data_IF_616863707529
#
_entry.id   IF_616863707529
#
_cell.length_a   1.000
_cell.length_b   1.000
_cell.length_c   1.000
_cell.angle_alpha   90.00
_cell.angle_beta   90.00
_cell.angle_gamma   90.00
#
_symmetry.space_group_name_H-M   'P 1'
#
loop_
_entity.id
_entity.type
_entity.pdbx_description
1 polymer ?
#
# COMPACT_ATOMS: atom_id res chain seq x y z
N UNK A 1 -18.65 13.67 26.87
CA UNK A 1 -19.11 12.88 25.36
C UNK A 1 -18.13 11.76 25.53
N UNK A 2 -18.76 10.95 25.45
CA UNK A 2 -17.60 9.21 25.10
C UNK A 2 -17.00 9.94 24.01
N UNK A 3 -15.55 8.92 23.85
CA UNK A 3 -14.91 9.28 22.54
C UNK A 3 -15.47 8.28 21.66
N UNK A 4 -16.14 6.95 22.05
CA UNK A 4 -16.71 6.19 21.11
C UNK A 4 -18.25 6.98 20.71
N UNK A 5 -18.80 7.77 21.23
CA UNK A 5 -19.95 8.22 20.86
C UNK A 5 -19.50 9.46 19.75
N UNK A 6 -18.25 10.20 20.09
CA UNK A 6 -18.08 10.74 18.91
C UNK A 6 -17.32 9.96 17.69
N UNK A 7 -16.72 8.96 17.70
CA UNK A 7 -16.41 8.33 16.73
C UNK A 7 -17.70 7.76 16.36
N UNK A 8 -18.78 6.91 16.79
CA UNK A 8 -19.78 6.82 15.89
C UNK A 8 -20.55 8.09 15.33
N UNK A 9 -20.54 9.01 15.98
CA UNK A 9 -21.00 10.32 15.07
C UNK A 9 -20.14 10.65 14.12
N UNK A 10 -19.17 10.78 14.08
CA UNK A 10 -18.10 10.74 13.16
C UNK A 10 -18.71 9.73 11.80
N UNK A 11 -18.63 8.54 11.93
CA UNK A 11 -18.87 7.84 10.79
C UNK A 11 -19.75 7.82 10.53
N UNK A 12 -21.02 8.41 11.03
CA UNK A 12 -22.21 8.54 10.33
C UNK A 12 -22.42 10.12 9.62
N UNK A 13 -21.44 10.87 9.83
CA UNK A 13 -21.24 12.03 8.89
C UNK A 13 -20.66 12.07 7.87
N UNK A 14 -19.91 10.72 7.64
CA UNK A 14 -18.93 10.64 5.79
C UNK A 14 -19.65 9.87 5.56
N UNK A 15 -20.44 10.29 4.26
CA UNK A 15 -20.98 9.17 3.08
C UNK A 15 -19.90 9.82 2.22
N UNK A 16 -19.53 8.21 2.07
CA UNK A 16 -18.84 7.98 0.67
C UNK A 16 -18.77 9.16 -0.38
N UNK A 17 -17.82 9.51 -0.81
CA UNK A 17 -17.83 10.66 -1.83
C UNK A 17 -18.30 9.40 -3.07
N UNK A 18 -19.72 10.21 -3.70
CA UNK A 18 -20.07 9.37 -5.19
C UNK A 18 -19.07 9.70 -5.95
N UNK A 19 -18.97 8.47 -6.69
CA UNK A 19 -17.84 9.02 -7.95
C UNK A 19 -19.36 9.68 -8.69
N UNK A 20 -19.15 11.01 -9.03
CA UNK A 20 -19.81 11.45 -10.23
C UNK A 20 -19.09 11.44 -11.32
N UNK A 21 -19.68 10.97 -12.71
CA UNK A 21 -19.65 10.91 -13.72
C UNK A 21 -20.31 12.12 -14.33
N UNK A 22 -20.02 13.37 -13.40
CA UNK A 22 -20.92 14.60 -14.43
C UNK A 22 -20.06 15.14 -15.31
N UNK A 23 -20.82 15.75 -16.41
CA UNK A 23 -20.22 16.34 -17.65
C UNK A 23 -19.22 17.04 -17.16
N UNK A 24 -18.12 16.44 -18.39
CA UNK A 24 -16.76 17.16 -17.41
C UNK A 24 -16.41 18.58 -17.83
N UNK A 25 -16.54 19.73 -16.77
CA UNK A 25 -16.56 20.73 -16.50
C UNK A 25 -15.45 21.46 -17.91
N UNK A 26 -15.85 21.95 -18.73
CA UNK A 26 -15.25 22.85 -19.72
C UNK A 26 -13.99 22.78 -19.45
N UNK A 27 -13.01 22.60 -19.58
CA UNK A 27 -11.19 22.17 -19.37
C UNK A 27 -10.58 21.44 -18.58
N UNK A 28 -11.57 20.39 -18.11
CA UNK A 28 -10.68 19.30 -17.39
C UNK A 28 -11.22 17.95 -18.21
N UNK A 29 -10.42 17.51 -18.61
CA UNK A 29 -10.87 16.33 -19.42
C UNK A 29 -9.61 15.56 -19.36
N UNK A 30 -9.81 13.95 -19.21
CA UNK A 30 -9.24 12.67 -19.17
C UNK A 30 -7.99 12.72 -18.16
N UNK A 31 -7.21 13.75 -17.45
CA UNK A 31 -6.12 13.19 -16.62
C UNK A 31 -6.82 13.27 -14.86
N UNK A 32 -7.85 13.15 -14.72
CA UNK A 32 -8.14 13.72 -12.90
C UNK A 32 -9.66 12.92 -12.73
N UNK A 33 -9.66 12.08 -11.56
CA UNK A 33 -11.06 11.43 -10.99
C UNK A 33 -11.18 12.53 -10.17
N UNK A 34 -12.72 12.98 -10.25
CA UNK A 34 -13.03 13.78 -9.06
C UNK A 34 -14.06 13.14 -8.42
N UNK A 35 -14.07 13.01 -6.75
CA UNK A 35 -14.89 12.48 -6.19
C UNK A 35 -15.41 13.85 -4.94
N UNK A 36 -16.82 13.89 -5.46
CA UNK A 36 -17.42 15.10 -4.79
C UNK A 36 -17.80 14.67 -3.37
N UNK A 37 -17.72 14.74 -2.43
CA UNK A 37 -17.81 14.88 -1.26
C UNK A 37 -18.25 16.04 0.16
N UNK A 38 -19.42 15.64 0.94
CA UNK A 38 -19.96 16.61 1.79
C UNK A 38 -19.23 16.58 3.25
N UNK A 39 -18.38 17.11 4.04
CA UNK A 39 -18.24 17.24 5.54
C UNK A 39 -19.39 17.84 6.34
N UNK A 40 -20.01 17.37 7.12
CA UNK A 40 -20.94 17.74 7.97
C UNK A 40 -20.32 18.30 9.37
N UNK A 41 -20.00 19.50 9.25
CA UNK A 41 -19.55 21.03 10.65
C UNK A 41 -20.03 20.34 11.83
N UNK A 42 -19.55 20.90 13.03
CA UNK A 42 -20.16 21.14 14.28
C UNK A 42 -21.34 22.37 13.58
N UNK A 43 -22.61 22.22 14.43
CA UNK A 43 -23.66 23.34 13.88
C UNK A 43 -24.47 23.21 12.71
N UNK A 44 -24.52 21.95 11.87
CA UNK A 44 -25.36 21.72 11.09
C UNK A 44 -24.50 22.37 9.60
N UNK A 45 -23.69 23.01 9.40
CA UNK A 45 -22.97 23.48 8.56
C UNK A 45 -22.62 22.52 7.30
N UNK A 46 -22.38 22.46 6.52
CA UNK A 46 -21.94 21.45 5.05
C UNK A 46 -20.26 22.48 4.40
N UNK A 47 -19.66 21.45 4.38
CA UNK A 47 -18.50 21.84 3.79
C UNK A 47 -18.69 20.95 2.79
N UNK A 48 -18.68 21.40 1.36
CA UNK A 48 -18.54 20.75 0.01
C UNK A 48 -17.02 20.64 0.00
N UNK A 49 -16.12 19.41 -0.92
CA UNK A 49 -15.22 19.06 -1.25
C UNK A 49 -15.12 18.43 -2.15
N UNK A 50 -13.95 18.60 -3.35
CA UNK A 50 -13.39 17.68 -4.27
C UNK A 50 -12.34 17.21 -3.68
N UNK A 51 -11.82 15.51 -4.03
CA UNK A 51 -10.96 14.62 -3.57
C UNK A 51 -10.57 14.34 -5.10
N UNK A 52 -9.56 14.84 -5.80
CA UNK A 52 -8.53 14.40 -7.00
C UNK A 52 -7.19 13.81 -6.59
N UNK A 53 -7.02 12.68 -7.65
CA UNK A 53 -5.56 12.65 -7.41
C UNK A 53 -4.92 13.11 -8.85
N UNK A 54 -3.35 13.45 -8.84
CA UNK A 54 -2.76 13.80 -10.08
C UNK A 54 -2.64 12.50 -10.86
N UNK A 55 -2.87 11.65 -11.98
CA UNK A 55 -2.79 10.50 -12.84
C UNK A 55 -0.81 10.40 -12.74
N UNK A 56 -0.26 11.37 -12.42
CA UNK A 56 1.42 11.24 -13.02
C UNK A 56 2.24 12.14 -11.30
N UNK A 57 3.10 11.19 -11.44
CA UNK A 57 4.32 12.11 -10.05
C UNK A 57 4.87 12.89 -10.93
N UNK A 58 5.57 13.58 -9.75
CA UNK A 58 6.48 14.60 -10.18
C UNK A 58 6.00 15.82 -10.34
N UNK A 59 7.11 16.79 -9.85
CA UNK A 59 6.63 18.34 -9.96
C UNK A 59 6.17 19.25 -10.53
N UNK A 60 6.83 19.02 -12.16
CA UNK A 60 6.02 19.46 -13.43
C UNK A 60 4.51 18.88 -13.46
N UNK A 61 4.20 17.60 -13.79
CA UNK A 61 3.41 17.51 -13.68
C UNK A 61 2.43 17.82 -12.95
N UNK A 62 2.67 17.52 -11.30
CA UNK A 62 1.66 18.12 -10.51
C UNK A 62 1.45 19.77 -10.63
N UNK A 63 2.30 20.03 -11.05
CA UNK A 63 2.43 21.66 -11.02
C UNK A 63 1.30 22.06 -11.89
N UNK A 64 1.38 21.74 -13.56
CA UNK A 64 0.51 21.31 -14.73
C UNK A 64 -0.87 21.29 -14.14
N UNK A 65 -1.37 20.40 -13.82
CA UNK A 65 -2.46 19.60 -13.28
C UNK A 65 -3.15 20.32 -12.15
N UNK A 66 -2.56 20.92 -11.28
CA UNK A 66 -3.07 21.45 -10.25
C UNK A 66 -3.06 22.82 -10.29
N UNK A 67 -2.47 23.28 -11.56
CA UNK A 67 -2.50 24.91 -11.88
C UNK A 67 -3.77 24.95 -12.63
N UNK A 68 -4.05 23.96 -13.59
CA UNK A 68 -5.58 24.31 -14.08
C UNK A 68 -6.36 23.92 -13.05
N UNK A 69 -6.64 23.16 -12.02
CA UNK A 69 -7.80 23.25 -11.13
C UNK A 69 -7.65 24.18 -10.00
N UNK A 70 -6.60 24.65 -10.00
CA UNK A 70 -6.43 25.98 -8.97
C UNK A 70 -7.24 27.24 -9.79
N UNK A 71 -6.97 27.37 -10.95
CA UNK A 71 -7.72 28.37 -11.95
C UNK A 71 -9.44 27.88 -11.92
N UNK A 72 -9.78 26.88 -12.16
CA UNK A 72 -11.15 26.29 -12.59
C UNK A 72 -12.14 26.73 -11.40
N UNK A 73 -11.02 25.48 -10.46
CA UNK A 73 -12.26 25.66 -9.39
C UNK A 73 -11.94 26.53 -7.74
N UNK A 74 -11.18 27.55 -8.26
CA UNK A 74 -10.76 28.50 -7.55
C UNK A 74 -10.90 28.52 -5.75
N UNK A 75 -9.87 27.50 -5.14
CA UNK A 75 -10.96 26.91 -3.97
C UNK A 75 -10.15 27.59 -2.90
N UNK A 76 -10.97 27.79 -1.91
CA UNK A 76 -10.86 28.62 -0.87
C UNK A 76 -9.78 28.01 0.25
N UNK A 77 -9.72 26.49 0.43
CA UNK A 77 -8.63 26.00 0.99
C UNK A 77 -8.60 24.78 0.35
N UNK A 78 -7.04 24.64 0.45
CA UNK A 78 -6.67 23.03 -0.15
C UNK A 78 -6.01 22.71 0.68
N UNK A 79 -6.06 20.86 0.78
CA UNK A 79 -4.93 19.81 1.32
C UNK A 79 -4.20 19.05 0.54
N UNK A 80 -3.39 19.18 0.39
CA UNK A 80 -2.87 18.08 -0.47
C UNK A 80 -2.07 16.52 0.79
N UNK A 81 -2.25 16.01 0.12
CA UNK A 81 -1.92 14.40 1.33
C UNK A 81 -0.91 13.18 0.13
N UNK A 82 0.15 12.97 0.56
CA UNK A 82 0.86 12.26 -0.27
C UNK A 82 1.63 11.13 0.67
N UNK A 83 2.25 10.44 -0.24
CA UNK A 83 3.31 9.43 0.61
C UNK A 83 4.80 10.00 0.15
N UNK A 84 5.29 9.84 0.78
CA UNK A 84 6.79 10.38 1.45
C UNK A 84 7.96 9.64 1.89
N UNK A 85 9.37 9.54 1.65
CA UNK A 85 9.96 8.57 1.96
C UNK A 85 10.47 9.91 3.69
N UNK A 86 10.37 9.04 4.65
CA UNK A 86 11.03 9.58 5.97
C UNK A 86 12.63 10.07 6.61
N UNK A 87 13.28 10.80 6.94
CA UNK A 87 14.12 10.86 7.31
C UNK A 87 13.99 9.64 8.51
N UNK A 88 14.73 8.94 8.50
CA UNK A 88 15.04 8.00 9.82
C UNK A 88 15.73 8.65 10.65
N UNK A 89 17.05 9.27 10.96
CA UNK A 89 17.70 9.75 11.37
C UNK A 89 17.40 11.07 12.31
N UNK A 90 16.07 11.84 11.70
CA UNK A 90 14.99 12.41 12.48
C UNK A 90 13.95 11.30 13.67
N UNK A 91 14.07 10.10 12.96
CA UNK A 91 13.11 9.10 14.07
C UNK A 91 11.72 8.76 13.09
N UNK A 92 11.76 9.39 11.98
CA UNK A 92 10.20 9.21 11.06
C UNK A 92 10.31 7.95 10.81
N UNK A 93 9.29 6.84 11.15
CA UNK A 93 8.60 5.85 10.97
C UNK A 93 7.79 5.55 9.89
N UNK A 94 7.88 4.18 9.45
CA UNK A 94 7.13 3.97 8.61
C UNK A 94 5.53 3.69 8.93
N UNK A 95 4.77 4.46 7.96
CA UNK A 95 3.47 4.69 8.70
C UNK A 95 2.51 6.11 9.80
N UNK A 96 4.10 6.35 9.98
CA UNK A 96 3.73 7.52 10.47
C UNK A 96 2.68 8.54 9.63
N UNK A 97 2.32 9.41 10.18
CA UNK A 97 1.70 11.17 9.71
C UNK A 97 2.43 12.22 10.05
N UNK A 98 3.03 13.06 9.11
CA UNK A 98 4.18 14.31 8.97
C UNK A 98 3.18 15.55 8.47
N UNK A 99 3.09 16.30 8.82
CA UNK A 99 2.07 18.05 8.66
C UNK A 99 3.38 18.57 8.15
N UNK A 100 3.41 19.32 6.85
CA UNK A 100 4.43 20.27 6.46
C UNK A 100 4.51 21.44 6.82
N UNK A 101 5.57 21.73 7.16
CA UNK A 101 5.50 23.26 8.11
C UNK A 101 6.35 23.83 6.56
N UNK A 102 6.97 23.32 6.24
CA UNK A 102 7.51 24.44 4.52
C UNK A 102 8.04 23.55 3.46
N UNK A 103 7.84 23.27 2.54
CA UNK A 103 8.47 22.53 1.10
C UNK A 103 9.39 23.41 0.68
N UNK A 104 10.89 22.51 0.08
CA UNK A 104 11.66 23.67 -0.41
C UNK A 104 11.71 22.27 -1.59
N UNK A 105 12.17 22.82 -3.02
CA UNK A 105 12.55 22.20 -4.39
C UNK A 105 14.02 22.13 -4.17
N UNK A 106 14.36 20.68 -4.27
CA UNK A 106 16.13 20.50 -3.79
C UNK A 106 16.83 20.89 -4.94
N UNK A 107 16.14 21.15 -6.55
CA UNK A 107 16.91 21.22 -7.62
C UNK A 107 16.64 22.59 -7.70
N UNK A 108 15.87 23.41 -7.45
CA UNK A 108 16.22 25.24 -7.33
C UNK A 108 16.67 25.60 -6.54
N UNK A 109 17.29 25.12 -5.12
CA UNK A 109 18.25 25.72 -4.31
C UNK A 109 17.27 26.18 -2.95
N UNK A 110 16.14 27.11 -3.93
CA UNK A 110 15.39 28.13 -2.79
C UNK A 110 14.08 27.52 -1.97
N UNK A 111 14.11 28.14 -0.45
CA UNK A 111 13.20 27.98 0.38
C UNK A 111 12.13 28.76 -0.19
N UNK A 112 10.94 28.13 -0.28
CA UNK A 112 9.97 28.08 -0.33
C UNK A 112 8.36 28.24 0.88
N UNK A 113 8.63 29.35 1.30
CA UNK A 113 7.03 29.62 2.00
C UNK A 113 7.42 28.94 3.26
N UNK A 114 7.76 29.52 4.71
CA UNK A 114 7.31 28.71 5.56
C UNK A 114 5.25 29.09 5.83
N UNK A 115 4.63 27.84 6.33
CA UNK A 115 3.74 27.87 7.04
C UNK A 115 4.12 27.86 8.52
N UNK A 116 3.40 28.76 9.42
CA UNK A 116 3.32 28.91 10.44
C UNK A 116 3.19 27.29 11.32
N UNK A 117 4.64 26.75 12.02
CA UNK A 117 4.73 25.63 12.28
C UNK A 117 2.90 25.08 13.07
N UNK A 118 2.48 24.01 12.96
CA UNK A 118 2.40 23.57 13.75
C UNK A 118 2.53 22.97 15.35
N UNK A 119 2.60 23.26 16.17
CA UNK A 119 2.99 23.24 17.56
C UNK A 119 2.76 21.58 17.40
N UNK A 120 3.48 20.72 17.66
CA UNK A 120 2.87 19.19 17.83
C UNK A 120 2.76 18.99 19.67
N UNK A 121 1.21 19.12 19.75
CA UNK A 121 1.00 18.70 21.27
C UNK A 121 1.02 16.96 21.02
N UNK A 122 0.67 16.24 22.06
CA UNK A 122 1.14 14.83 22.44
C UNK A 122 0.63 13.81 21.76
N UNK A 123 0.29 14.06 20.38
CA UNK A 123 -0.19 13.42 19.50
C UNK A 123 0.80 12.85 18.47
N UNK A 124 0.42 11.73 17.53
CA UNK A 124 1.21 10.43 17.01
C UNK A 124 2.22 11.05 15.62
N UNK A 125 1.29 12.53 15.55
CA UNK A 125 1.72 12.68 14.13
C UNK A 125 3.13 13.78 14.59
N UNK A 126 4.10 13.98 13.37
CA UNK A 126 5.43 15.03 13.77
C UNK A 126 4.76 16.34 12.66
N UNK A 127 5.45 17.02 12.40
CA UNK A 127 5.94 18.35 12.06
C UNK A 127 7.25 18.95 11.55
N UNK A 128 7.25 19.08 10.33
CA UNK A 128 8.30 20.18 9.86
C UNK A 128 8.42 19.93 8.17
N UNK A 129 9.87 20.32 8.28
CA UNK A 129 10.09 20.68 6.59
C UNK A 129 10.20 19.46 5.16
N UNK A 130 9.22 20.01 4.29
CA UNK A 130 9.72 18.82 3.05
C UNK A 130 10.76 19.25 1.79
N UNK A 131 11.04 18.09 1.68
CA UNK A 131 12.00 18.76 -0.09
C UNK A 131 11.52 17.92 -0.39
N UNK A 132 10.98 18.20 -2.22
CA UNK A 132 10.50 18.43 -3.02
C UNK A 132 11.41 17.99 -4.11
N UNK A 133 11.27 16.93 -4.76
CA UNK A 133 12.27 16.76 -6.09
C UNK A 133 11.56 16.42 -7.54
N UNK A 134 12.52 16.70 -8.91
CA UNK A 134 12.19 16.02 -10.04
C UNK A 134 12.11 14.93 -10.29
N UNK A 135 12.35 13.37 -9.58
CA UNK A 135 12.74 12.05 -9.65
C UNK A 135 12.78 11.34 -8.52
N UNK A 136 12.03 10.13 -8.60
CA UNK A 136 11.94 9.18 -7.72
C UNK A 136 13.94 8.48 -7.68
N UNK A 137 14.24 8.40 -6.41
CA UNK A 137 15.80 8.07 -6.48
C UNK A 137 15.80 7.51 -5.17
N UNK A 138 16.65 6.40 -5.20
CA UNK A 138 16.83 5.27 -4.28
C UNK A 138 17.94 6.33 -3.44
N UNK A 139 18.40 6.90 -3.44
CA UNK A 139 19.70 7.39 -2.44
C UNK A 139 18.83 8.50 -1.79
N UNK A 140 17.51 8.25 -1.40
CA UNK A 140 17.29 9.09 -0.35
C UNK A 140 18.10 9.08 0.62
N UNK A 141 19.15 8.41 1.68
CA UNK A 141 19.45 8.92 2.55
C UNK A 141 20.61 9.85 1.75
N UNK A 142 21.26 9.63 0.92
CA UNK A 142 22.70 10.52 0.51
C UNK A 142 21.88 12.19 0.38
N UNK A 143 20.75 12.15 0.11
CA UNK A 143 19.95 13.40 0.10
C UNK A 143 19.46 14.42 1.44
N UNK A 144 19.19 13.79 2.05
CA UNK A 144 19.08 13.85 3.26
C UNK A 144 20.49 14.12 4.42
N UNK A 145 21.43 13.53 4.35
CA UNK A 145 22.64 13.80 4.55
C UNK A 145 22.89 15.04 4.00
N UNK A 146 23.30 15.27 2.74
CA UNK A 146 23.50 16.43 2.16
C UNK A 146 22.70 17.65 2.56
N UNK A 147 21.07 17.60 2.63
CA UNK A 147 20.66 18.59 2.70
C UNK A 147 20.99 18.99 4.63
N UNK A 148 20.93 18.12 5.15
CA UNK A 148 20.93 18.44 6.64
C UNK A 148 22.45 19.30 6.75
N UNK A 149 23.45 18.62 6.18
CA UNK A 149 25.02 19.55 6.18
C UNK A 149 24.72 21.11 5.50
N UNK A 150 23.75 21.04 4.22
CA UNK A 150 23.91 21.97 3.30
C UNK A 150 23.14 23.65 4.18
N UNK A 151 22.07 22.79 4.46
CA UNK A 151 20.87 23.92 4.82
C UNK A 151 20.32 24.41 6.11
N UNK A 152 20.99 23.69 6.97
CA UNK A 152 20.46 24.10 8.49
C UNK A 152 19.14 23.56 8.56
N UNK A 153 18.51 22.54 8.72
CA UNK A 153 16.93 22.13 8.24
C UNK A 153 16.66 20.98 8.98
N UNK A 154 15.86 21.40 9.54
CA UNK A 154 14.34 20.04 10.22
C UNK A 154 14.14 19.21 9.46
N UNK A 155 14.42 19.22 8.01
CA UNK A 155 14.02 17.96 6.57
C UNK A 155 13.76 16.96 7.35
N UNK A 156 12.46 16.46 7.45
CA UNK A 156 11.39 15.48 8.23
C UNK A 156 11.49 14.57 7.08
N UNK A 157 10.96 14.97 5.75
CA UNK A 157 10.49 14.52 4.68
C UNK A 157 10.74 14.54 2.93
N UNK A 158 11.20 13.45 2.36
CA UNK A 158 11.18 13.56 0.66
C UNK A 158 10.01 13.23 -0.01
N UNK A 159 9.08 14.37 -0.88
CA UNK A 159 8.19 14.22 -1.58
C UNK A 159 8.57 14.56 -2.99
N UNK A 160 7.80 14.78 -3.95
CA UNK A 160 8.00 15.42 -5.35
C UNK A 160 6.65 16.18 -5.49
N UNK A 161 5.76 16.67 -4.69
CA UNK A 161 4.64 17.43 -4.88
C UNK A 161 4.32 18.98 -3.90
N UNK A 162 5.11 18.38 -2.96
CA UNK A 162 4.87 19.69 -1.61
C UNK A 162 5.23 20.69 -1.85
N UNK A 163 6.51 21.05 -2.73
CA UNK A 163 7.23 22.84 -2.75
C UNK A 163 6.01 23.14 -4.00
N UNK A 164 5.82 22.45 -5.01
CA UNK A 164 4.65 23.23 -6.24
C UNK A 164 3.45 23.17 -5.65
N UNK A 165 3.03 22.24 -4.53
CA UNK A 165 1.70 22.75 -4.40
C UNK A 165 1.52 23.98 -3.64
N UNK A 166 2.67 24.06 -2.04
CA UNK A 166 2.61 25.45 -1.76
C UNK A 166 2.23 26.79 -2.42
N UNK A 167 3.64 26.76 -3.48
CA UNK A 167 3.60 27.68 -4.81
C UNK A 167 2.44 27.61 -6.01
N UNK A 168 1.69 26.91 -5.71
CA UNK A 168 0.62 27.17 -6.59
C UNK A 168 -0.83 27.94 -5.56
N UNK A 169 -0.37 27.82 -4.13
CA UNK A 169 -1.49 28.36 -2.99
C UNK A 169 -0.97 29.67 -3.07
N UNK A 170 0.27 30.13 -3.14
CA UNK A 170 0.53 31.24 -2.71
C UNK A 170 -0.34 32.21 -3.03
N UNK A 171 -0.61 32.65 -4.90
CA UNK A 171 -0.61 33.74 -5.83
C UNK A 171 -2.42 33.13 -5.70
N UNK A 172 -3.17 32.30 -5.77
CA UNK A 172 -4.57 32.39 -5.58
C UNK A 172 -5.07 32.50 -4.33
N UNK A 173 -4.36 32.68 -3.00
CA UNK A 173 -4.48 33.55 -1.67
C UNK A 173 -5.65 32.14 -1.43
N UNK A 174 -5.34 31.05 -2.15
CA UNK A 174 -6.06 29.56 -1.20
C UNK A 174 -5.07 29.51 0.23
N UNK A 175 -5.83 28.92 1.14
CA UNK A 175 -5.22 28.87 2.28
C UNK A 175 -5.28 27.26 2.55
N UNK A 176 -3.61 27.20 2.39
CA UNK A 176 -3.37 26.04 3.12
C UNK A 176 -3.57 25.90 4.26
N UNK A 177 -4.42 25.05 4.41
CA UNK A 177 -5.28 24.54 6.54
C UNK A 177 -4.15 25.49 7.37
N UNK A 178 -4.50 26.97 7.47
CA UNK A 178 -3.50 27.72 8.28
C UNK A 178 -4.32 28.00 9.79
N UNK A 179 -3.44 27.47 10.72
CA UNK A 179 -3.84 28.53 11.93
C UNK A 179 -4.21 29.88 11.65
N UNK A 180 -4.82 30.33 12.21
CA UNK A 180 -5.77 31.80 12.01
C UNK A 180 -4.37 32.61 12.35
N UNK A 181 -3.66 33.44 11.06
CA UNK A 181 -3.10 34.83 11.83
C UNK A 181 -3.14 35.98 10.77
N UNK A 182 -4.35 36.58 11.17
CA UNK A 182 -4.19 38.15 10.69
C UNK A 182 -3.45 38.94 11.14
N UNK A 183 -2.52 40.18 11.11
CA UNK A 183 -2.25 40.99 11.73
C UNK A 183 -2.35 42.22 12.53
N UNK A 184 -3.97 41.74 13.32
CA UNK A 184 -5.12 42.55 13.83
C UNK A 184 -5.61 42.30 14.75
N UNK A 185 -5.39 41.93 16.13
CA UNK A 185 -5.98 41.53 17.00
C UNK A 185 -5.50 39.83 16.94
N UNK A 186 -5.11 39.57 18.32
CA UNK A 186 -5.02 38.03 18.95
C UNK A 186 -5.40 37.16 18.33
N UNK A 187 -4.77 36.33 17.38
CA UNK A 187 -5.48 35.07 16.78
C UNK A 187 -6.02 33.65 17.35
N UNK A 188 -6.99 33.18 17.26
CA UNK A 188 -7.80 32.27 18.24
C UNK A 188 -6.68 31.15 17.67
N UNK A 189 -6.01 30.99 18.59
CA UNK A 189 -4.89 29.63 18.65
C UNK A 189 -5.62 28.27 18.02
N UNK A 190 -6.52 28.00 17.74
CA UNK A 190 -6.84 26.80 17.50
C UNK A 190 -6.22 26.64 16.09
N UNK A 191 -5.68 25.83 16.11
CA UNK A 191 -5.20 24.67 14.94
C UNK A 191 -6.80 24.44 14.50
N UNK A 192 -6.92 24.14 13.10
CA UNK A 192 -8.72 23.73 12.84
C UNK A 192 -8.43 22.03 13.74
N UNK A 193 -8.71 22.17 14.79
CA UNK A 193 -8.61 20.70 15.90
C UNK A 193 -9.85 20.15 14.77
N UNK A 194 -10.71 20.25 13.71
CA UNK A 194 -11.97 19.65 13.19
C UNK A 194 -11.17 19.09 12.20
N UNK A 195 -9.76 19.49 11.50
CA UNK A 195 -8.82 18.85 10.58
C UNK A 195 -7.94 17.63 10.94
N UNK A 196 -7.56 18.27 12.49
CA UNK A 196 -7.08 17.16 13.24
C UNK A 196 -7.62 15.97 13.58
N UNK A 197 -9.07 16.34 14.14
CA UNK A 197 -10.28 15.55 14.01
C UNK A 197 -10.62 14.53 12.71
N UNK A 198 -10.60 15.43 11.88
CA UNK A 198 -11.08 14.30 10.54
C UNK A 198 -9.79 13.62 9.94
N UNK A 199 -8.56 14.14 10.08
CA UNK A 199 -7.93 12.81 9.66
C UNK A 199 -7.41 11.69 10.47
N UNK A 200 -7.69 12.20 11.82
CA UNK A 200 -7.61 11.00 13.61
C UNK A 200 -9.10 10.19 12.93
N UNK A 201 -10.11 10.69 12.40
CA UNK A 201 -11.51 9.50 11.42
C UNK A 201 -11.35 9.23 10.59
N UNK A 202 -10.65 9.44 10.13
CA UNK A 202 -10.29 8.71 8.35
C UNK A 202 -8.98 7.43 8.82
N UNK A 203 -9.99 6.25 8.56
CA UNK A 203 -9.52 4.89 8.65
C UNK A 203 -8.71 4.95 7.44
N UNK A 204 -7.24 5.11 7.35
CA UNK A 204 -6.67 4.90 5.92
C UNK A 204 -6.25 2.86 5.98
N UNK A 205 -7.12 2.31 6.59
CA UNK A 205 -6.46 0.71 6.67
C UNK A 205 -6.82 0.82 5.15
N UNK A 206 -5.78 0.80 4.10
CA UNK A 206 -5.83 -0.09 2.54
C UNK A 206 -7.23 -1.65 2.73
N UNK A 207 -7.96 -1.62 2.00
CA UNK A 207 -8.83 -2.83 2.31
C UNK A 207 -8.12 -3.93 1.45
N UNK A 208 -6.87 -4.44 1.91
CA UNK A 208 -6.33 -5.62 1.17
C UNK A 208 -6.70 -6.75 0.88
N UNK A 209 -8.12 -6.94 1.38
CA UNK A 209 -9.23 -7.92 0.70
C UNK A 209 -9.44 -7.69 -1.13
N UNK A 210 -9.00 -5.98 -1.17
CA UNK A 210 -10.02 -5.96 -2.54
C UNK A 210 -8.64 -5.80 -3.50
N UNK A 211 -7.36 -5.84 -3.09
CA UNK A 211 -6.27 -5.77 -3.84
C UNK A 211 -6.15 -7.06 -4.52
N UNK A 212 -5.27 -7.01 -5.58
CA UNK A 212 -5.72 -8.24 -6.69
C UNK A 212 -4.21 -9.00 -6.45
N UNK A 213 -3.78 -9.07 -5.54
CA UNK A 213 -2.98 -10.47 -4.88
C UNK A 213 -4.22 -11.16 -3.86
N UNK A 214 -4.67 -10.31 -3.19
CA UNK A 214 -5.86 -11.04 -1.89
C UNK A 214 -6.71 -11.53 -3.08
N UNK A 215 -7.31 -10.94 -4.30
CA UNK A 215 -8.30 -11.51 -5.15
C UNK A 215 -7.57 -12.81 -5.91
N UNK A 216 -6.58 -13.31 -5.90
CA UNK A 216 -5.61 -14.17 -6.50
C UNK A 216 -5.41 -15.19 -5.62
N UNK A 217 -5.35 -15.16 -4.53
CA UNK A 217 -4.76 -15.82 -3.23
C UNK A 217 -5.78 -17.23 -3.04
N UNK A 218 -7.35 -16.36 -3.12
CA UNK A 218 -8.42 -17.52 -2.69
C UNK A 218 -8.39 -18.24 -3.40
N UNK A 219 -8.40 -18.00 -5.36
CA UNK A 219 -8.56 -19.22 -5.56
C UNK A 219 -7.43 -19.87 -6.25
N UNK A 220 -6.29 -19.49 -6.13
CA UNK A 220 -4.84 -20.49 -6.30
C UNK A 220 -5.10 -21.44 -4.68
N UNK A 221 -5.16 -20.70 -3.21
CA UNK A 221 -6.02 -21.54 -2.40
C UNK A 221 -7.04 -23.04 -2.70
N UNK A 222 -8.06 -22.53 -3.04
CA UNK A 222 -9.17 -23.40 -3.35
C UNK A 222 -8.84 -24.25 -4.67
N UNK A 223 -8.38 -24.05 -5.59
CA UNK A 223 -7.98 -25.12 -6.97
C UNK A 223 -7.22 -25.78 -6.62
N UNK A 224 -5.62 -25.16 -5.94
CA UNK A 224 -4.66 -26.02 -5.92
C UNK A 224 -4.35 -26.35 -4.72
N UNK A 225 -3.88 -25.22 -3.65
CA UNK A 225 -3.40 -25.86 -2.80
C UNK A 225 -4.31 -26.89 -1.83
N UNK A 226 -5.56 -26.39 -1.77
CA UNK A 226 -6.57 -27.77 -0.85
C UNK A 226 -6.62 -29.01 -1.55
N UNK A 227 -7.29 -28.79 -3.04
CA UNK A 227 -6.50 -29.69 -3.51
C UNK A 227 -5.68 -31.08 -3.08
N UNK A 228 -4.38 -30.45 -3.35
CA UNK A 228 -2.98 -30.82 -3.60
C UNK A 228 -3.03 -31.73 -1.87
N UNK A 229 -3.37 -30.94 -1.03
CA UNK A 229 -3.77 -31.40 0.31
C UNK A 229 -4.57 -32.34 0.45
N UNK A 230 -5.31 -32.19 -0.27
CA UNK A 230 -6.76 -33.55 0.18
C UNK A 230 -6.51 -34.93 -0.76
N UNK A 231 -4.97 -34.87 -1.63
CA UNK A 231 -4.66 -35.91 -2.56
C UNK A 231 -3.74 -36.75 -1.61
N UNK A 232 -2.69 -35.59 -0.76
CA UNK A 232 -1.88 -36.33 0.06
C UNK A 232 -2.75 -36.96 0.88
N UNK A 233 -3.50 -36.46 1.63
CA UNK A 233 -4.50 -37.19 3.06
C UNK A 233 -4.90 -38.42 2.48
N UNK A 234 -5.53 -38.24 1.11
CA UNK A 234 -6.15 -39.29 0.50
C UNK A 234 -4.82 -40.83 0.21
N UNK A 235 -3.47 -40.32 0.33
CA UNK A 235 -2.49 -41.50 -0.25
C UNK A 235 -2.08 -41.64 -1.46
N UNK A 236 -3.00 -40.60 -2.66
CA UNK A 236 -2.79 -40.89 -3.88
C UNK A 236 -1.23 -41.37 -4.04
N UNK A 237 -1.05 -42.16 -5.17
CA UNK A 237 -0.04 -42.24 -5.77
C UNK A 237 0.84 -40.70 -6.14
N UNK A 238 2.15 -41.09 -6.16
CA UNK A 238 3.20 -39.85 -6.48
C UNK A 238 4.00 -40.52 -7.51
N UNK A 239 4.19 -39.97 -8.81
CA UNK A 239 5.19 -40.24 -9.73
C UNK A 239 5.95 -39.36 -9.81
N UNK A 240 6.99 -39.61 -10.12
CA UNK A 240 8.34 -38.91 -10.28
C UNK A 240 8.46 -39.10 -12.05
N UNK A 241 8.37 -37.54 -12.52
CA UNK A 241 8.32 -38.26 -14.00
C UNK A 241 9.46 -38.31 -14.68
N UNK A 242 10.47 -38.83 -14.26
CA UNK A 242 11.69 -39.51 -14.56
C UNK A 242 12.04 -40.94 -14.16
N UNK A 243 11.77 -41.58 -13.16
CA UNK A 243 11.85 -42.21 -12.18
C UNK A 243 10.91 -43.28 -11.57
N UNK A 244 9.63 -42.53 -12.11
CA UNK A 244 8.53 -43.52 -12.10
C UNK A 244 8.03 -43.58 -10.61
N UNK A 245 6.90 -44.98 -10.19
CA UNK A 245 6.38 -44.08 -8.88
C UNK A 245 7.07 -44.16 -7.40
N UNK A 246 6.76 -43.29 -6.82
CA UNK A 246 7.51 -43.67 -5.10
C UNK A 246 6.33 -44.18 -4.15
N UNK A 247 7.30 -45.42 -3.70
CA UNK A 247 6.57 -45.85 -2.45
C UNK A 247 6.01 -44.92 -1.39
N UNK A 248 7.57 -43.55 -1.05
CA UNK A 248 7.01 -42.83 0.05
C UNK A 248 6.47 -41.99 -0.62
N UNK A 249 5.48 -41.54 0.82
CA UNK A 249 3.79 -40.32 0.38
C UNK A 249 4.20 -39.04 0.74
N UNK A 250 4.35 -38.46 0.15
CA UNK A 250 4.43 -36.83 0.75
C UNK A 250 3.41 -36.49 1.96
N UNK A 251 4.48 -35.88 2.84
CA UNK A 251 3.28 -35.72 4.12
C UNK A 251 3.26 -34.47 4.54
N UNK A 252 2.99 -33.51 3.38
CA UNK A 252 2.87 -32.41 3.21
C UNK A 252 2.77 -31.22 1.87
N UNK A 253 2.80 -30.40 1.93
CA UNK A 253 2.93 -29.11 0.37
C UNK A 253 3.74 -28.11 1.18
N UNK A 254 4.51 -27.60 0.68
CA UNK A 254 5.24 -26.11 0.69
C UNK A 254 5.05 -25.43 -0.97
N UNK A 255 4.64 -23.76 0.22
CA UNK A 255 4.92 -23.39 -1.42
C UNK A 255 5.66 -22.10 -1.28
N UNK A 256 6.21 -22.03 -2.20
CA UNK A 256 7.60 -21.19 -2.50
C UNK A 256 7.31 -19.91 -3.27
N UNK A 257 8.05 -19.01 -2.03
CA UNK A 257 7.45 -17.41 -2.66
C UNK A 257 8.63 -17.29 -3.49
N UNK A 258 8.52 -15.98 -3.99
CA UNK A 258 9.75 -15.77 -5.20
C UNK A 258 10.79 -14.88 -4.29
N UNK A 259 12.05 -14.88 -4.23
CA UNK A 259 12.97 -14.05 -3.61
C UNK A 259 12.69 -12.40 -3.95
N UNK A 260 12.38 -11.43 -2.93
CA UNK A 260 12.11 -10.40 -2.49
C UNK A 260 10.53 -10.17 -2.80
N UNK A 261 9.49 -11.57 -2.69
CA UNK A 261 8.56 -11.25 -3.53
C UNK A 261 8.34 -10.46 -5.32
N UNK A 262 9.89 -10.80 -5.86
CA UNK A 262 9.90 -10.31 -7.08
C UNK A 262 8.69 -11.48 -8.03
N UNK A 263 7.66 -11.38 -8.65
CA UNK A 263 7.06 -12.31 -9.46
C UNK A 263 7.45 -12.77 -10.67
N UNK A 264 8.72 -11.71 -11.13
CA UNK A 264 9.45 -11.71 -12.52
C UNK A 264 10.34 -13.61 -12.58
N UNK A 265 10.51 -13.80 -11.25
CA UNK A 265 11.37 -14.98 -10.75
C UNK A 265 10.74 -16.12 -10.99
N UNK A 266 9.31 -15.78 -11.26
CA UNK A 266 8.31 -17.37 -11.75
C UNK A 266 7.56 -17.35 -13.15
N UNK A 267 8.09 -16.00 -13.97
CA UNK A 267 7.65 -15.53 -15.20
C UNK A 267 8.00 -16.93 -16.35
N UNK A 268 8.90 -17.09 -16.23
CA UNK A 268 9.93 -18.16 -16.79
C UNK A 268 9.83 -19.39 -16.44
N UNK A 269 9.06 -20.62 -17.12
CA UNK A 269 9.85 -21.99 -16.53
C UNK A 269 10.76 -22.47 -16.22
N UNK A 270 11.55 -21.72 -17.23
CA UNK A 270 13.29 -22.16 -16.87
C UNK A 270 14.15 -21.90 -15.26
N UNK A 271 13.24 -20.63 -15.06
CA UNK A 271 13.60 -19.77 -13.74
C UNK A 271 13.00 -20.60 -12.69
N UNK A 272 11.93 -21.00 -12.23
CA UNK A 272 11.56 -22.38 -11.31
C UNK A 272 12.24 -23.94 -11.59
N UNK A 273 13.18 -24.35 -12.74
CA UNK A 273 13.28 -25.60 -13.06
C UNK A 273 14.72 -25.11 -12.45
N UNK A 274 15.30 -24.52 -12.26
CA UNK A 274 16.56 -23.75 -12.07
C UNK A 274 16.72 -23.59 -10.47
N UNK A 275 15.71 -22.85 -9.85
CA UNK A 275 15.71 -22.78 -8.81
C UNK A 275 15.08 -24.39 -7.91
N UNK A 276 14.55 -25.30 -8.49
CA UNK A 276 14.52 -26.96 -8.47
C UNK A 276 15.91 -27.84 -8.35
N UNK A 277 16.32 -27.72 -9.55
CA UNK A 277 17.74 -28.22 -9.13
C UNK A 277 18.72 -27.76 -8.45
N UNK A 278 18.78 -26.46 -8.07
CA UNK A 278 19.34 -26.02 -7.30
C UNK A 278 19.38 -26.62 -5.55
N UNK A 279 17.94 -27.00 -5.22
CA UNK A 279 17.75 -27.42 -4.27
C UNK A 279 17.23 -28.56 -4.22
N UNK A 280 17.92 -29.63 -5.30
CA UNK A 280 17.75 -31.04 -5.49
C UNK A 280 16.42 -31.23 -5.11
N UNK A 281 15.27 -30.59 -5.93
CA UNK A 281 14.19 -31.22 -5.81
C UNK A 281 14.05 -32.03 -7.45
N UNK A 282 13.05 -33.16 -6.99
CA UNK A 282 12.61 -33.61 -8.51
C UNK A 282 11.11 -33.25 -8.99
N UNK A 283 10.82 -33.38 -10.13
CA UNK A 283 9.47 -33.19 -10.79
C UNK A 283 8.98 -34.44 -10.66
N UNK A 284 7.88 -34.07 -9.88
CA UNK A 284 6.54 -35.13 -9.89
C UNK A 284 4.89 -34.61 -10.08
N UNK A 285 4.54 -35.63 -10.59
CA UNK A 285 2.86 -35.24 -10.21
C UNK A 285 2.12 -36.17 -9.64
N UNK A 286 0.52 -35.82 -9.06
CA UNK A 286 0.19 -36.12 -7.94
C UNK A 286 -1.50 -35.91 -8.53
N UNK A 287 -2.31 -37.02 -8.25
CA UNK A 287 -3.28 -36.92 -8.30
C UNK A 287 -3.67 -38.00 -10.20
N UNK A 288 -4.85 -37.74 -10.59
CA UNK A 288 -5.73 -38.74 -11.31
C UNK A 288 -6.36 -38.25 -12.53
N UNK A 289 -6.20 -38.59 -13.76
CA UNK A 289 -6.66 -37.94 -14.97
C UNK A 289 -6.46 -37.15 -15.45
N UNK A 290 -7.17 -36.02 -15.65
CA UNK A 290 -7.59 -34.15 -15.85
C UNK A 290 -7.07 -33.83 -15.14
N UNK A 291 -6.71 -34.26 -13.67
CA UNK A 291 -6.58 -33.41 -12.65
C UNK A 291 -5.45 -33.42 -11.73
N UNK A 292 -4.78 -34.42 -12.63
CA UNK A 292 -3.01 -34.58 -12.19
C UNK A 292 -2.72 -33.33 -12.22
N UNK A 293 -1.23 -32.96 -11.54
CA UNK A 293 -0.80 -31.67 -11.50
C UNK A 293 0.67 -31.91 -11.15
N UNK A 294 1.50 -30.97 -12.18
CA UNK A 294 2.89 -31.34 -11.97
C UNK A 294 3.50 -30.63 -11.07
N UNK A 295 4.33 -30.57 -10.15
CA UNK A 295 5.04 -29.74 -8.81
C UNK A 295 6.29 -30.68 -8.53
N UNK A 296 7.15 -29.91 -8.18
CA UNK A 296 8.37 -30.30 -7.32
C UNK A 296 8.42 -31.53 -5.88
N UNK A 297 9.17 -32.32 -5.83
CA UNK A 297 9.31 -33.39 -4.58
C UNK A 297 10.36 -33.44 -3.66
N UNK A 298 10.59 -33.31 -2.37
CA UNK A 298 11.60 -33.64 -1.72
C UNK A 298 11.43 -34.47 -0.70
N UNK A 299 11.58 -35.72 -0.43
CA UNK A 299 10.53 -36.27 0.49
C UNK A 299 11.21 -35.44 2.17
N UNK A 300 9.76 -34.83 2.89
CA UNK A 300 8.67 -35.77 2.83
C UNK A 300 7.81 -34.38 2.34
N UNK A 301 8.27 -33.83 1.30
CA UNK A 301 7.28 -32.51 1.14
C UNK A 301 6.70 -32.41 -0.82
N UNK A 302 5.94 -32.06 -1.13
CA UNK A 302 5.40 -32.02 -2.17
C UNK A 302 5.80 -30.06 -2.41
N UNK A 303 6.42 -29.30 -3.26
CA UNK A 303 7.28 -28.11 -3.43
C UNK A 303 5.99 -27.30 -4.94
N UNK A 304 5.11 -26.22 -4.08
CA UNK A 304 4.75 -25.50 -5.18
C UNK A 304 4.86 -24.22 -5.32
N UNK A 305 5.41 -23.51 -6.78
CA UNK A 305 5.48 -22.60 -7.12
C UNK A 305 4.26 -21.75 -7.61
N UNK A 306 3.86 -20.51 -7.04
CA UNK A 306 2.65 -19.64 -7.54
C UNK A 306 2.91 -19.48 -8.53
N UNK A 307 2.81 -19.91 -10.05
CA UNK A 307 3.23 -19.10 -11.01
C UNK A 307 2.03 -17.91 -11.91
N UNK A 308 0.51 -18.24 -10.81
CA UNK A 308 -0.06 -17.35 -10.74
C UNK A 308 0.15 -15.83 -10.48
N UNK A 309 1.20 -15.45 -9.91
CA UNK A 309 1.56 -14.21 -9.49
C UNK A 309 2.63 -13.85 -11.10
N UNK A 310 2.47 -14.41 -11.91
CA UNK A 310 2.59 -13.88 -13.31
C UNK A 310 1.93 -12.88 -13.81
N UNK A 311 0.40 -13.00 -13.52
CA UNK A 311 -0.70 -11.70 -13.90
C UNK A 311 -0.26 -10.89 -13.31
N UNK A 312 1.00 -10.58 -12.64
CA UNK A 312 0.72 -9.32 -11.45
C UNK A 312 2.13 -8.49 -12.37
N UNK A 313 2.61 -8.96 -13.26
CA UNK A 313 3.57 -8.17 -13.90
C UNK A 313 3.47 -7.05 -14.89
N UNK A 314 1.96 -7.05 -15.06
CA UNK A 314 1.72 -6.29 -16.07
C UNK A 314 1.15 -5.23 -15.25
N UNK A 315 1.24 -5.14 -14.12
CA UNK A 315 0.43 -3.96 -12.93
C UNK A 315 1.69 -3.31 -12.23
N UNK A 316 1.91 -2.28 -11.91
CA UNK A 316 2.42 -0.92 -11.24
C UNK A 316 2.56 -1.76 -9.74
N UNK A 317 3.46 -1.78 -8.59
CA UNK A 317 3.22 -2.36 -7.68
C UNK A 317 3.42 -3.94 -7.45
N UNK A 318 3.71 -4.54 -8.71
CA UNK A 318 4.14 -6.05 -8.51
C UNK A 318 4.03 -6.64 -7.26
N UNK A 319 5.34 -6.12 -7.01
CA UNK A 319 5.78 -7.33 -5.70
C UNK A 319 5.12 -6.66 -4.16
N UNK A 320 4.33 -5.22 -4.17
CA UNK A 320 3.44 -5.12 -2.81
C UNK A 320 1.99 -5.75 -3.18
N UNK A 321 1.46 -6.37 -4.52
CA UNK A 321 1.12 -7.37 -4.54
C UNK A 321 0.97 -8.97 -4.29
N UNK A 322 2.07 -9.23 -4.27
CA UNK A 322 2.68 -10.15 -4.02
C UNK A 322 2.80 -10.52 -2.74
N UNK A 323 2.91 -9.18 -2.04
CA UNK A 323 3.52 -9.35 -0.25
C UNK A 323 1.81 -9.80 0.03
N UNK A 324 0.96 -8.81 -0.82
CA UNK A 324 -0.67 -9.22 -0.52
C UNK A 324 -1.27 -10.60 -0.58
N UNK A 325 -0.77 -11.50 -1.44
CA UNK A 325 -1.07 -12.55 -1.57
C UNK A 325 -0.38 -13.41 -0.62
N UNK A 326 1.17 -13.39 -0.34
CA UNK A 326 1.73 -14.09 0.77
C UNK A 326 0.75 -14.00 1.84
N UNK A 327 0.56 -13.15 2.53
CA UNK A 327 -0.34 -12.27 3.40
C UNK A 327 -1.61 -13.09 3.32
N UNK A 328 -2.20 -12.79 2.23
CA UNK A 328 -4.11 -13.71 2.11
C UNK A 328 -3.78 -15.34 2.09
N UNK A 329 -2.65 -15.65 1.65
CA UNK A 329 -2.60 -16.96 1.66
C UNK A 329 -2.74 -17.75 3.03
N UNK A 330 -1.17 -17.44 3.57
CA UNK A 330 -1.22 -17.30 5.11
C UNK A 330 -2.61 -17.36 5.84
N UNK A 331 -3.57 -16.62 5.51
CA UNK A 331 -4.76 -16.21 6.05
C UNK A 331 -5.52 -17.46 6.20
N UNK A 332 -5.60 -17.51 4.43
CA UNK A 332 -6.38 -18.81 4.34
C UNK A 332 -6.22 -20.60 5.10
N UNK A 333 -5.13 -20.69 5.25
CA UNK A 333 -4.75 -21.59 6.50
C UNK A 333 -5.47 -21.61 7.95
N UNK A 334 -5.09 -20.11 8.48
CA UNK A 334 -5.98 -19.91 9.56
C UNK A 334 -7.22 -20.20 9.62
N UNK A 335 -7.97 -20.07 8.78
CA UNK A 335 -9.29 -20.25 8.75
C UNK A 335 -10.04 -21.29 8.40
N UNK A 336 -9.51 -22.47 7.93
CA UNK A 336 -9.56 -23.91 8.23
C UNK A 336 -9.01 -24.20 9.31
N UNK A 337 -8.21 -23.94 10.03
CA UNK A 337 -7.49 -24.64 11.35
C UNK A 337 -8.23 -24.85 13.10
N UNK A 338 -9.38 -24.14 12.78
CA UNK A 338 -10.35 -24.42 14.04
C UNK A 338 -11.22 -25.93 14.45
N UNK A 339 -11.41 -26.52 13.57
CA UNK A 339 -11.77 -28.09 13.39
C UNK A 339 -11.74 -28.94 13.35
N UNK A 340 -10.48 -28.96 12.60
CA UNK A 340 -9.94 -30.65 11.92
C UNK A 340 -9.15 -31.36 13.35
N UNK A 341 -9.42 -31.09 14.66
CA UNK A 341 -9.44 -31.80 15.68
C UNK A 341 -10.52 -33.06 16.40
N UNK A 342 -11.14 -33.55 14.86
CA UNK A 342 -11.39 -34.74 15.06
C UNK A 342 -10.82 -35.97 15.42
N UNK A 343 -10.64 -36.79 16.64
CA UNK A 343 -9.85 -38.13 16.40
C UNK A 343 -9.70 -39.22 15.34
N UNK A 344 -8.81 -38.98 14.85
CA UNK A 344 -8.34 -40.18 14.09
C UNK A 344 -7.35 -40.23 14.64
N UNK A 345 -7.36 -41.61 15.81
CA UNK A 345 -6.23 -42.85 16.12
C UNK A 345 -5.22 -43.05 15.02
N UNK A 346 -3.54 -42.63 15.01
CA UNK A 346 -3.14 -42.89 14.65
C UNK A 346 -2.53 -42.15 13.27
N UNK A 347 -2.77 -41.32 12.45
CA UNK A 347 -2.20 -40.90 11.87
C UNK A 347 -2.07 -38.76 11.96
N UNK A 348 -0.52 -38.83 11.50
CA UNK A 348 0.04 -37.35 11.40
C UNK A 348 -1.02 -36.88 9.99
N UNK A 349 -1.95 -35.90 10.29
CA UNK A 349 -2.48 -34.55 8.85
C UNK A 349 -1.83 -33.96 8.63
N UNK A 350 -1.75 -34.46 7.37
CA UNK A 350 -0.80 -33.03 6.34
C UNK A 350 -0.11 -31.49 6.94
N UNK A 351 0.95 -31.29 6.86
CA UNK A 351 1.22 -29.98 7.23
C UNK A 351 1.36 -29.31 5.97
N UNK A 352 0.83 -27.99 6.01
CA UNK A 352 1.28 -27.04 5.40
C UNK A 352 2.35 -26.14 5.67
N UNK A 353 3.06 -25.99 4.43
CA UNK A 353 4.56 -25.02 5.12
C UNK A 353 4.77 -24.28 3.93
N UNK A 354 5.30 -22.89 4.46
CA UNK A 354 5.64 -22.03 3.65
C UNK A 354 6.76 -21.59 4.10
N UNK A 355 7.44 -21.35 2.34
CA UNK A 355 8.91 -21.43 2.70
C UNK A 355 9.21 -19.88 1.53
N UNK A 356 9.54 -19.06 1.95
CA UNK A 356 10.39 -17.67 1.10
C UNK A 356 11.63 -18.43 1.00
N UNK A 357 12.05 -17.52 -0.32
CA UNK A 357 13.34 -17.83 -0.89
C UNK A 357 14.17 -17.00 0.10
N UNK A 358 14.57 -17.74 0.98
CA UNK A 358 15.96 -17.41 1.91
C UNK A 358 17.11 -18.08 1.57
N UNK A 359 17.64 -18.06 0.44
CA UNK A 359 19.05 -18.40 0.28
C UNK A 359 19.36 -17.26 -1.09
#
# INVERSE_FOLDING_TARGET
>A
MSTDNLRRSLRKRWRRPEKSAGPPSKGINNNHVFYLGVLNLVGERKLEYYITSSLRQGLVHFATHAGILFQVLRPWFAIYAGVFAGNATTGVELGQVIFGDAAMSYEEGKSMSRLAGFAAGKYKYKSGDYVSRLSVREDAVKIFERITVSADRNVLTLDMEASAFLNLCAPHRCHVARGYQRPCGRPPRRSPAWLEQMMESMNWDVNEEKEIGARLAKPYYENFVRVVVDWISQGLPLELLNQGRVDQQPQGLKIVMPKNLNPEKYAEVGHIHNIAQTFGLTEAAIGNGSHRRTMYYRHPYLFGFPRTLNSLLVMEGASYQALVFDKFLKLGEILQSPELEVQHASGTSPRVGWIREHV
#
